data_IF_998165642692
#
_entry.id   IF_998165642692
#
_cell.length_a   1.000
_cell.length_b   1.000
_cell.length_c   1.000
_cell.angle_alpha   90.00
_cell.angle_beta   90.00
_cell.angle_gamma   90.00
#
_symmetry.space_group_name_H-M   'P 1'
#
loop_
_entity.id
_entity.type
_entity.pdbx_description
1 polymer ?
#
# COMPACT_ATOMS: atom_id res chain seq x y z
N UNK A 1 32.30 -76.22 2.58
CA UNK A 1 31.55 -75.45 1.84
C UNK A 1 30.71 -74.55 2.73
N UNK A 2 30.94 -73.10 2.86
CA UNK A 2 30.06 -72.24 4.19
C UNK A 2 29.53 -71.47 3.30
N UNK A 3 27.99 -71.73 3.55
CA UNK A 3 27.16 -70.50 2.45
C UNK A 3 26.63 -69.07 3.50
N UNK A 4 27.27 -68.27 3.11
CA UNK A 4 27.06 -66.99 3.36
C UNK A 4 25.73 -66.48 3.35
N UNK A 5 24.95 -66.14 4.42
CA UNK A 5 23.68 -65.68 4.42
C UNK A 5 23.91 -63.64 4.41
N UNK A 6 23.53 -63.07 3.70
CA UNK A 6 23.96 -62.07 3.43
C UNK A 6 21.96 -61.26 3.88
N UNK A 7 22.27 -60.71 5.14
CA UNK A 7 20.36 -60.33 5.58
C UNK A 7 20.91 -58.73 5.28
N UNK A 8 19.92 -58.39 4.29
CA UNK A 8 19.65 -57.12 3.90
C UNK A 8 19.29 -56.20 4.68
N UNK A 9 19.74 -55.24 5.39
CA UNK A 9 18.43 -54.59 6.39
C UNK A 9 18.31 -53.56 5.57
N UNK A 10 17.19 -53.37 5.37
CA UNK A 10 16.26 -52.35 4.81
C UNK A 10 16.25 -51.20 5.22
N UNK A 11 16.89 -49.65 6.06
CA UNK A 11 16.60 -48.69 6.83
C UNK A 11 15.88 -47.69 6.39
N UNK A 12 14.48 -47.71 6.58
CA UNK A 12 13.43 -47.55 6.13
C UNK A 12 13.57 -46.38 6.70
N UNK A 13 14.02 -44.95 6.03
CA UNK A 13 14.14 -43.51 6.53
C UNK A 13 12.69 -43.13 6.59
N UNK A 14 12.23 -43.11 7.60
CA UNK A 14 10.83 -42.16 7.81
C UNK A 14 11.48 -40.67 7.54
N UNK A 15 10.77 -39.97 6.36
CA UNK A 15 10.93 -38.46 6.39
C UNK A 15 10.15 -38.11 6.60
N UNK A 16 9.72 -37.57 8.37
CA UNK A 16 8.95 -36.84 9.02
C UNK A 16 8.91 -35.43 8.10
N UNK A 17 8.43 -35.34 7.34
CA UNK A 17 8.04 -33.87 6.55
C UNK A 17 7.33 -33.22 7.74
N UNK A 18 7.90 -32.31 8.73
CA UNK A 18 7.25 -31.13 9.55
C UNK A 18 6.67 -30.12 8.49
N UNK A 19 5.48 -30.28 7.85
CA UNK A 19 4.67 -29.62 7.42
C UNK A 19 4.42 -28.79 8.39
N UNK A 20 5.33 -27.46 8.05
CA UNK A 20 5.25 -26.28 9.20
C UNK A 20 3.79 -25.87 8.10
N UNK A 21 2.64 -25.39 9.05
CA UNK A 21 1.49 -24.99 9.02
C UNK A 21 1.54 -23.32 8.64
N UNK A 22 2.41 -23.06 8.00
CA UNK A 22 2.52 -21.78 7.83
C UNK A 22 1.24 -21.05 7.73
N UNK A 23 0.87 -20.23 8.93
CA UNK A 23 -0.11 -19.45 8.51
C UNK A 23 0.18 -18.30 7.77
N UNK A 24 -1.14 -18.42 6.70
CA UNK A 24 -0.84 -17.35 5.53
C UNK A 24 -1.12 -16.30 5.92
N UNK A 25 -0.42 -15.64 5.14
CA UNK A 25 -0.05 -14.34 5.22
C UNK A 25 -1.65 -13.78 5.03
N UNK A 26 -2.27 -13.34 5.51
CA UNK A 26 -3.95 -12.77 4.94
C UNK A 26 -3.55 -11.35 4.37
N UNK A 27 -2.34 -10.49 3.73
CA UNK A 27 -2.27 -9.60 3.43
C UNK A 27 -1.56 -10.04 1.76
N UNK A 28 -0.94 -10.97 2.02
CA UNK A 28 -0.27 -11.39 0.84
C UNK A 28 -1.37 -12.24 0.03
N UNK A 29 -2.21 -13.31 0.26
CA UNK A 29 -3.30 -13.66 -0.17
C UNK A 29 -4.12 -12.56 -0.92
N UNK A 30 -4.35 -11.57 -0.26
CA UNK A 30 -5.29 -10.41 -1.11
C UNK A 30 -4.47 -9.03 -1.65
N UNK A 31 -3.03 -9.52 -2.33
CA UNK A 31 -2.24 -8.76 -2.28
C UNK A 31 -2.80 -8.68 -4.79
N UNK A 32 -2.91 -6.79 -4.48
CA UNK A 32 -3.24 -6.95 -5.98
C UNK A 32 -1.99 -5.54 -6.44
N UNK A 33 -1.44 -6.15 -7.32
CA UNK A 33 -0.49 -5.56 -8.02
C UNK A 33 -0.85 -4.60 -8.92
N UNK A 34 -0.51 -3.58 -8.88
CA UNK A 34 -0.61 -2.19 -9.87
C UNK A 34 -0.43 -2.21 -10.97
N UNK A 35 0.81 -3.08 -11.48
CA UNK A 35 1.38 -3.21 -12.86
C UNK A 35 1.94 -4.84 -12.93
N UNK A 36 1.23 -5.08 -13.78
CA UNK A 36 2.06 -6.78 -14.40
C UNK A 36 3.59 -7.30 -14.04
N UNK A 37 4.12 -5.98 -14.83
CA UNK A 37 5.46 -6.40 -14.15
C UNK A 37 5.83 -6.42 -13.15
N UNK A 38 5.25 -5.31 -12.15
CA UNK A 38 5.69 -4.91 -10.72
C UNK A 38 6.69 -3.82 -10.56
N UNK A 39 6.52 -3.33 -9.09
CA UNK A 39 7.79 -2.56 -8.99
C UNK A 39 9.02 -3.16 -7.67
N UNK A 40 9.79 -3.03 -7.40
CA UNK A 40 10.50 -3.32 -5.99
C UNK A 40 11.70 -1.89 -6.05
N UNK A 41 11.60 -2.46 -4.75
CA UNK A 41 12.68 -1.18 -4.21
C UNK A 41 13.74 -1.45 -5.10
N UNK A 42 14.40 -0.24 -5.15
CA UNK A 42 15.70 0.00 -6.01
C UNK A 42 17.27 -0.08 -5.20
N UNK A 43 16.72 -0.31 -3.52
CA UNK A 43 17.79 -0.88 -3.50
C UNK A 43 17.51 -2.40 -2.35
N UNK A 44 18.74 -3.00 -2.91
CA UNK A 44 18.86 -4.61 -2.59
C UNK A 44 17.89 -4.90 -1.48
N UNK A 45 18.07 -4.32 -0.34
CA UNK A 45 17.70 -4.89 1.22
C UNK A 45 17.08 -3.78 1.38
N UNK A 46 15.78 -3.16 1.24
CA UNK A 46 14.89 -1.95 1.80
C UNK A 46 14.38 -1.85 3.25
N UNK A 47 14.94 -1.30 3.79
CA UNK A 47 14.66 -0.55 5.60
C UNK A 47 13.38 -0.51 5.34
N UNK A 48 12.25 -1.44 4.82
CA UNK A 48 10.65 -1.20 4.91
C UNK A 48 10.37 -0.99 6.10
N UNK A 49 9.97 0.67 6.03
CA UNK A 49 8.89 1.29 6.63
C UNK A 49 7.44 0.80 6.93
N UNK A 50 6.62 0.70 7.82
CA UNK A 50 5.25 0.66 7.85
C UNK A 50 4.68 2.12 8.94
N UNK A 51 3.40 2.50 8.28
CA UNK A 51 2.99 3.77 8.83
C UNK A 51 1.75 3.24 9.11
N UNK A 52 0.53 4.11 10.19
CA UNK A 52 -0.91 4.21 9.64
C UNK A 52 -1.07 5.36 9.01
N UNK A 53 -2.05 5.26 7.44
CA UNK A 53 -2.72 5.97 7.29
C UNK A 53 -3.63 6.54 7.46
N UNK A 54 -4.39 8.13 7.15
CA UNK A 54 -5.29 8.72 7.50
C UNK A 54 -6.35 9.05 6.90
N UNK A 55 -6.48 8.92 5.69
CA UNK A 55 -6.87 9.02 4.40
C UNK A 55 -6.27 8.22 2.87
N UNK A 56 -6.43 7.63 2.69
CA UNK A 56 -5.97 6.95 1.17
C UNK A 56 -5.93 7.34 0.27
N UNK A 57 -7.03 8.12 -0.54
CA UNK A 57 -6.61 9.71 -1.52
C UNK A 57 -5.80 10.30 -1.42
N UNK A 58 -5.61 11.06 0.12
CA UNK A 58 -4.91 12.40 0.32
C UNK A 58 -3.29 12.05 0.48
N UNK A 59 -3.50 10.59 1.19
CA UNK A 59 -1.83 9.97 1.61
C UNK A 59 -1.29 8.96 0.33
N UNK A 60 -2.31 9.12 -0.83
CA UNK A 60 -1.51 8.51 -2.18
C UNK A 60 -1.24 9.91 -2.75
N UNK A 61 -1.33 10.83 -2.93
CA UNK A 61 -1.08 11.50 -3.30
C UNK A 61 0.19 12.20 -2.81
N UNK A 62 0.18 12.85 -0.98
CA UNK A 62 1.49 12.54 -0.70
C UNK A 62 2.79 11.46 -1.10
N UNK A 63 2.39 10.33 -0.96
CA UNK A 63 3.42 9.56 -1.35
C UNK A 63 4.05 9.72 -2.56
N UNK A 64 2.84 10.30 -3.96
CA UNK A 64 3.65 10.25 -5.11
C UNK A 64 4.55 11.47 -5.19
N UNK A 65 3.98 12.53 -4.67
CA UNK A 65 4.79 14.16 -4.23
C UNK A 65 6.21 14.02 -3.21
N UNK A 66 6.40 12.44 -2.60
CA UNK A 66 7.53 12.27 -1.86
C UNK A 66 8.37 11.71 -2.58
N UNK A 67 7.90 11.17 -4.18
CA UNK A 67 8.54 10.67 -5.05
C UNK A 67 8.63 8.91 -4.86
N UNK A 68 7.68 8.66 -4.33
CA UNK A 68 6.93 6.69 -4.43
C UNK A 68 6.32 6.67 -5.38
N UNK A 69 6.30 5.49 -5.72
CA UNK A 69 5.15 4.56 -6.80
C UNK A 69 4.14 3.74 -6.07
N UNK A 70 3.08 3.50 -6.30
CA UNK A 70 2.41 2.10 -6.01
C UNK A 70 2.24 1.08 -6.66
N UNK A 71 2.94 -0.20 -5.83
CA UNK A 71 3.52 -1.51 -5.78
C UNK A 71 2.23 -2.06 -6.24
N UNK A 72 1.15 -2.17 -5.30
CA UNK A 72 -0.39 -2.70 -5.37
C UNK A 72 -0.77 -2.46 -4.00
N UNK A 73 -2.20 -2.79 -3.48
CA UNK A 73 -2.58 -2.91 -2.46
C UNK A 73 -3.21 -4.29 -1.92
N UNK A 74 -3.37 -4.45 -0.63
CA UNK A 74 -4.47 -5.54 -0.02
C UNK A 74 -5.87 -4.91 0.32
N UNK A 75 -6.85 -5.38 0.20
CA UNK A 75 -8.25 -5.33 0.93
C UNK A 75 -8.63 -6.54 1.16
N UNK A 76 -8.97 -6.33 2.74
CA UNK A 76 -10.29 -7.85 2.81
C UNK A 76 -10.85 -6.52 4.13
N UNK A 77 -11.69 -7.78 4.14
CA UNK A 77 -12.97 -6.94 6.06
C UNK A 77 -12.35 -8.45 6.88
N UNK A 78 -11.79 -8.09 7.64
CA UNK A 78 -11.73 -9.28 9.20
C UNK A 78 -11.34 -8.91 10.44
N UNK A 79 -10.95 -9.76 11.67
CA UNK A 79 -10.74 -9.46 12.58
C UNK A 79 -9.41 -8.29 12.94
N UNK A 80 -9.20 -7.32 14.06
CA UNK A 80 -8.26 -6.63 14.73
C UNK A 80 -6.89 -7.53 14.04
N UNK A 81 -6.93 -7.62 13.04
CA UNK A 81 -4.81 -8.28 12.20
C UNK A 81 -3.97 -7.03 12.84
N UNK A 82 -2.64 -7.84 13.53
CA UNK A 82 -1.55 -7.18 13.72
C UNK A 82 -0.97 -6.20 12.53
N UNK A 83 -0.50 -5.37 12.47
CA UNK A 83 0.24 -4.69 11.41
C UNK A 83 1.70 -5.16 11.30
N UNK A 84 1.93 -6.14 11.91
CA UNK A 84 3.38 -6.38 11.31
C UNK A 84 3.05 -7.33 10.65
N UNK A 85 2.23 -7.92 10.70
CA UNK A 85 1.71 -8.93 9.38
C UNK A 85 1.93 -8.28 7.71
N UNK A 86 1.36 -6.94 7.83
CA UNK A 86 1.59 -6.30 6.41
C UNK A 86 2.78 -6.01 6.55
N UNK A 87 3.61 -5.89 7.82
CA UNK A 87 5.31 -5.53 7.12
C UNK A 87 6.21 -6.77 6.75
N UNK A 88 5.45 -7.77 7.11
CA UNK A 88 6.32 -9.13 6.96
C UNK A 88 5.78 -9.06 5.18
N UNK A 89 4.67 -9.07 4.88
CA UNK A 89 4.61 -9.53 2.76
C UNK A 89 5.12 -7.77 2.08
N UNK A 90 5.28 -6.09 3.12
CA UNK A 90 6.25 -5.57 2.64
C UNK A 90 7.52 -5.94 2.20
N UNK A 91 7.84 -6.59 2.87
CA UNK A 91 9.20 -6.61 3.09
C UNK A 91 9.48 -8.32 1.97
N UNK A 92 8.32 -8.98 1.59
CA UNK A 92 9.24 -9.95 0.74
C UNK A 92 8.71 -9.58 -0.20
N UNK A 93 7.59 -8.44 -0.92
CA UNK A 93 7.48 -7.81 -2.49
C UNK A 93 8.96 -7.25 -2.16
N UNK A 94 9.48 -6.86 -1.06
CA UNK A 94 10.62 -5.37 -1.54
C UNK A 94 9.90 -3.72 -1.28
N UNK A 95 9.27 -3.42 -0.74
CA UNK A 95 8.81 -2.52 -0.50
C UNK A 95 9.32 -1.69 0.33
N UNK A 96 9.23 -0.30 -0.23
CA UNK A 96 10.42 0.51 0.63
C UNK A 96 9.28 1.00 2.11
N UNK A 97 8.15 1.00 1.56
CA UNK A 97 6.82 1.71 2.79
C UNK A 97 5.82 0.92 2.45
N UNK A 98 5.12 0.66 3.76
CA UNK A 98 4.15 0.24 3.78
C UNK A 98 2.49 1.43 4.38
N UNK A 99 1.67 1.15 4.10
CA UNK A 99 0.55 2.69 5.10
C UNK A 99 -0.60 1.51 4.96
N UNK A 100 -1.29 1.78 6.05
CA UNK A 100 -2.27 0.45 6.78
C UNK A 100 -3.76 1.07 7.10
N UNK A 101 -4.53 1.21 7.06
CA UNK A 101 -5.77 1.74 6.86
C UNK A 101 -6.79 0.74 7.73
N UNK A 102 -7.10 1.10 8.74
CA UNK A 102 -8.81 0.30 9.34
C UNK A 102 -9.62 1.03 10.02
N UNK A 103 -10.77 0.35 9.11
CA UNK A 103 -12.09 0.98 9.88
C UNK A 103 -13.17 0.11 10.16
N UNK A 104 -13.17 0.07 11.47
CA UNK A 104 -14.42 -0.77 12.52
C UNK A 104 -15.54 -0.47 11.71
N UNK A 105 -16.21 -1.55 10.99
CA UNK A 105 -17.76 -1.79 10.47
C UNK A 105 -18.86 -2.40 10.91
N UNK A 106 -18.45 -3.55 12.37
CA UNK A 106 -19.82 -3.35 12.86
C UNK A 106 -19.31 -2.67 14.38
N UNK A 107 -19.98 -1.98 15.13
CA UNK A 107 -19.92 -1.64 16.31
C UNK A 107 -20.93 -2.78 17.21
N UNK A 108 -20.29 -3.26 18.01
CA UNK A 108 -20.82 -3.87 19.45
C UNK A 108 -21.24 -2.84 19.99
N UNK A 109 -22.55 -2.21 20.81
CA UNK A 109 -22.96 -1.10 21.45
C UNK A 109 -21.72 -1.55 22.70
N UNK A 110 -21.18 -0.35 23.03
CA UNK A 110 -20.42 -0.82 24.67
C UNK A 110 -20.91 -1.24 25.70
N UNK A 111 -22.17 -0.77 26.28
CA UNK A 111 -22.96 -1.27 27.02
C UNK A 111 -23.07 -3.05 26.78
N UNK A 112 -23.11 -3.55 25.42
CA UNK A 112 -23.00 -5.09 25.16
C UNK A 112 -21.70 -5.93 25.63
N UNK A 113 -20.75 -5.07 25.15
CA UNK A 113 -19.71 -5.81 25.53
C UNK A 113 -19.49 -5.36 27.07
N UNK A 114 -19.72 -4.65 27.48
CA UNK A 114 -19.65 -4.66 29.39
C UNK A 114 -20.90 -6.02 29.77
N UNK A 115 -21.67 -5.89 29.09
CA UNK A 115 -22.77 -6.73 29.54
C UNK A 115 -22.15 -8.35 29.73
N UNK A 116 -22.19 -8.34 28.50
CA UNK A 116 -20.67 -9.45 28.32
C UNK A 116 -19.68 -10.25 29.15
N UNK A 117 -18.99 -9.01 29.57
CA UNK A 117 -18.42 -9.19 30.26
C UNK A 117 -18.18 -9.77 31.61
N UNK A 118 -19.57 -8.79 32.42
CA UNK A 118 -20.06 -9.05 33.44
C UNK A 118 -20.07 -10.96 33.33
N UNK A 119 -21.46 -11.03 32.47
CA UNK A 119 -21.67 -12.73 32.31
C UNK A 119 -20.30 -13.58 32.49
N UNK A 120 -19.50 -13.07 31.61
CA UNK A 120 -18.14 -14.33 31.96
C UNK A 120 -17.23 -14.30 33.00
N UNK A 121 -17.49 -12.79 33.81
CA UNK A 121 -16.89 -12.94 35.34
C UNK A 121 -17.51 -14.00 36.06
N UNK A 122 -18.87 -13.81 36.25
CA UNK A 122 -20.27 -14.43 36.77
C UNK A 122 -19.89 -15.88 36.62
N UNK A 123 -19.80 -16.41 35.28
CA UNK A 123 -19.61 -18.07 34.48
C UNK A 123 -18.06 -18.16 35.64
N UNK A 124 -16.88 -17.63 35.35
CA UNK A 124 -15.89 -17.84 36.10
C UNK A 124 -15.42 -17.17 37.28
N UNK A 125 -16.71 -17.48 37.98
CA UNK A 125 -16.78 -16.81 40.13
C UNK A 125 -16.02 -16.12 40.41
N UNK A 126 -15.75 -14.81 39.27
CA UNK A 126 -14.88 -13.87 39.71
C UNK A 126 -15.74 -12.99 40.30
N UNK A 127 -17.25 -12.95 41.07
CA UNK A 127 -17.81 -11.59 41.58
C UNK A 127 -17.69 -12.08 43.45
N UNK A 128 -17.55 -10.81 44.16
CA UNK A 128 -17.59 -10.96 45.65
C UNK A 128 -18.50 -10.18 45.52
N UNK A 129 -19.68 -10.47 47.14
CA UNK A 129 -19.85 -9.18 47.48
C UNK A 129 -19.02 -8.72 48.62
N UNK A 130 -18.92 -7.56 48.68
CA UNK A 130 -18.44 -6.45 50.09
C UNK A 130 -19.95 -5.76 50.58
N UNK A 131 -20.02 -6.10 51.56
CA UNK A 131 -21.04 -5.52 52.09
C UNK A 131 -22.94 -5.44 51.21
N UNK A 132 -23.37 -4.45 51.40
CA UNK A 132 -24.12 -4.24 49.76
C UNK A 132 -23.50 -4.01 48.69
N UNK A 133 -22.32 -3.89 48.24
CA UNK A 133 -21.93 -3.78 47.14
C UNK A 133 -21.25 -5.01 46.41
N UNK A 134 -21.60 -5.21 45.31
CA UNK A 134 -20.81 -6.39 44.76
C UNK A 134 -19.92 -5.90 43.30
N UNK A 135 -18.48 -6.08 43.78
CA UNK A 135 -17.57 -6.20 43.19
C UNK A 135 -16.88 -7.12 41.78
N UNK A 136 -16.84 -6.98 40.71
CA UNK A 136 -16.52 -7.83 39.68
C UNK A 136 -15.21 -7.40 39.24
N UNK A 137 -14.77 -8.93 39.19
CA UNK A 137 -13.40 -8.47 38.24
C UNK A 137 -13.26 -8.94 37.34
N UNK A 138 -12.88 -7.84 36.20
CA UNK A 138 -13.20 -7.45 34.66
C UNK A 138 -11.24 -7.69 34.72
N UNK A 139 -11.35 -8.49 33.03
CA UNK A 139 -10.00 -8.84 32.91
C UNK A 139 -10.40 -7.74 31.17
N UNK A 140 -9.02 -7.06 31.28
CA UNK A 140 -9.08 -6.19 29.78
C UNK A 140 -9.08 -7.19 28.60
N UNK A 141 -8.90 -8.21 28.61
CA UNK A 141 -9.50 -8.80 27.25
C UNK A 141 -10.95 -9.18 27.47
N UNK A 142 -11.67 -9.05 28.68
CA UNK A 142 -13.28 -9.47 28.81
C UNK A 142 -13.91 -8.28 28.04
N UNK A 143 -13.24 -7.08 27.73
CA UNK A 143 -13.46 -5.69 27.06
C UNK A 143 -13.22 -5.42 25.85
N UNK A 144 -12.52 -6.69 25.35
CA UNK A 144 -12.40 -6.45 23.65
C UNK A 144 -13.10 -7.15 23.09
N UNK A 145 -13.99 -6.67 21.86
CA UNK A 145 -15.04 -6.83 21.14
C UNK A 145 -14.05 -7.70 20.03
N UNK A 146 -14.31 -9.30 20.38
CA UNK A 146 -14.16 -10.08 19.43
C UNK A 146 -14.66 -10.64 18.78
N UNK A 147 -15.67 -9.94 18.67
CA UNK A 147 -16.78 -10.14 17.45
C UNK A 147 -16.09 -8.28 16.23
N UNK A 148 -15.91 -7.75 16.66
CA UNK A 148 -15.23 -6.63 15.69
C UNK A 148 -14.65 -7.08 14.42
N UNK A 149 -15.39 -6.48 13.26
CA UNK A 149 -14.93 -6.36 12.02
C UNK A 149 -14.08 -5.35 11.61
N UNK A 150 -13.42 -5.55 10.90
CA UNK A 150 -12.69 -4.53 10.43
C UNK A 150 -12.73 -4.28 8.88
N UNK A 151 -12.83 -3.38 8.15
CA UNK A 151 -12.15 -2.63 6.64
C UNK A 151 -11.02 -2.90 7.01
N UNK A 152 -10.06 -3.30 6.27
CA UNK A 152 -8.57 -2.97 6.23
C UNK A 152 -7.85 -3.20 4.93
N UNK A 153 -7.14 -2.08 4.61
CA UNK A 153 -6.12 -1.42 3.92
C UNK A 153 -5.31 -1.47 3.97
N UNK A 154 -4.06 -2.17 3.14
CA UNK A 154 -2.85 -1.85 2.97
C UNK A 154 -2.34 -1.22 1.62
N UNK A 155 -1.60 -0.20 1.43
CA UNK A 155 -0.64 0.06 0.32
C UNK A 155 0.52 0.14 0.71
N UNK A 156 1.08 -0.54 -0.63
CA UNK A 156 2.44 -0.92 -0.69
C UNK A 156 3.54 0.04 -2.14
N UNK A 157 4.55 0.33 -1.07
CA UNK A 157 5.11 1.79 -2.07
C UNK A 157 6.78 1.27 -2.30
N UNK A 158 7.35 2.13 -3.53
CA UNK A 158 8.60 1.84 -3.68
C UNK A 158 9.13 3.40 -4.05
N UNK A 159 9.90 3.52 -3.44
CA UNK A 159 11.00 5.19 -3.75
C UNK A 159 11.26 5.39 -4.96
N UNK A 160 11.12 5.76 -5.45
CA UNK A 160 11.70 6.15 -7.25
C UNK A 160 13.53 6.64 -7.05
N UNK A 161 13.96 6.51 -7.81
CA UNK A 161 15.36 7.35 -7.83
C UNK A 161 14.96 8.80 -8.27
N UNK A 162 15.60 9.86 -8.13
CA UNK A 162 15.43 11.15 -8.68
C UNK A 162 14.52 11.32 -10.19
N UNK A 163 13.89 11.85 -10.56
CA UNK A 163 12.98 11.71 -11.41
C UNK A 163 13.61 12.81 -12.61
N UNK A 164 13.59 12.85 -13.50
CA UNK A 164 14.36 13.72 -15.24
C UNK A 164 13.31 14.89 -14.91
N UNK A 165 12.27 14.71 -14.58
CA UNK A 165 10.91 15.51 -14.75
C UNK A 165 10.00 15.76 -13.36
N UNK A 166 9.67 14.77 -13.28
CA UNK A 166 9.47 14.48 -11.92
C UNK A 166 7.82 14.71 -11.78
N UNK A 167 6.79 14.61 -12.92
CA UNK A 167 5.42 14.02 -12.60
C UNK A 167 4.90 12.90 -12.62
N UNK A 168 3.70 12.62 -11.78
CA UNK A 168 2.77 11.66 -12.08
C UNK A 168 1.98 12.11 -12.80
N UNK A 169 1.17 11.65 -14.16
CA UNK A 169 0.18 11.74 -14.82
C UNK A 169 -0.85 10.54 -15.42
N UNK A 170 -2.06 11.02 -15.79
CA UNK A 170 -3.14 9.84 -16.68
C UNK A 170 -3.53 10.90 -17.85
N UNK A 171 -3.57 9.99 -18.74
CA UNK A 171 -4.37 9.99 -19.58
C UNK A 171 -6.21 10.08 -19.43
N UNK A 172 -6.37 11.12 -19.54
CA UNK A 172 -8.26 11.36 -19.69
C UNK A 172 -8.29 11.01 -21.07
N UNK A 173 -9.45 9.90 -20.85
CA UNK A 173 -10.49 9.64 -21.52
C UNK A 173 -11.82 10.66 -21.72
N UNK A 174 -11.75 11.20 -22.87
CA UNK A 174 -13.58 11.87 -23.68
C UNK A 174 -14.24 11.12 -23.44
N UNK A 175 -15.28 11.55 -22.29
CA UNK A 175 -17.12 10.46 -22.40
C UNK A 175 -17.49 10.19 -23.86
N UNK A 176 -16.85 10.93 -24.76
CA UNK A 176 -17.52 11.62 -26.16
C UNK A 176 -16.21 12.03 -26.82
N UNK A 177 -16.15 10.92 -27.70
CA UNK A 177 -15.13 10.61 -28.73
C UNK A 177 -14.71 12.13 -29.62
N UNK A 178 -15.35 12.85 -29.71
CA UNK A 178 -14.95 13.77 -30.53
C UNK A 178 -15.01 15.40 -30.07
N UNK A 179 -14.10 15.31 -28.48
CA UNK A 179 -13.63 16.05 -27.71
C UNK A 179 -12.21 15.53 -27.57
N UNK A 180 -11.14 15.72 -27.80
CA UNK A 180 -9.84 14.74 -27.68
C UNK A 180 -9.50 16.07 -26.17
N UNK A 181 -9.74 15.26 -25.09
CA UNK A 181 -8.63 15.95 -24.04
C UNK A 181 -6.98 16.39 -24.71
N UNK A 182 -6.91 17.22 -25.07
CA UNK A 182 -5.24 17.45 -24.99
C UNK A 182 -4.29 18.00 -24.03
N UNK A 183 -3.48 17.10 -24.77
CA UNK A 183 -2.32 16.98 -23.66
C UNK A 183 -2.75 15.56 -22.00
N UNK A 184 -2.12 15.66 -20.98
CA UNK A 184 -1.17 14.56 -20.21
C UNK A 184 -1.91 15.31 -18.91
N UNK A 185 -2.95 15.00 -17.67
CA UNK A 185 -3.67 15.75 -16.69
C UNK A 185 -1.94 14.97 -15.47
N UNK A 186 -1.38 15.98 -15.36
CA UNK A 186 -0.73 15.95 -13.66
C UNK A 186 -1.57 15.44 -12.81
N UNK A 187 -1.33 14.84 -12.24
CA UNK A 187 -1.87 14.14 -10.68
C UNK A 187 -0.80 14.24 -9.43
N UNK A 188 0.27 14.08 -9.87
CA UNK A 188 1.13 14.80 -8.62
C UNK A 188 2.49 15.78 -8.91
N UNK A 189 2.97 16.04 -8.45
CA UNK A 189 4.23 16.82 -8.62
C UNK A 189 5.49 16.67 -7.40
N UNK A 190 6.40 15.63 -7.85
CA UNK A 190 7.51 15.68 -7.38
C UNK A 190 8.21 16.33 -6.17
N UNK A 191 8.27 16.52 -5.38
CA UNK A 191 9.09 17.57 -4.77
C UNK A 191 10.61 17.69 -5.28
N UNK A 192 11.01 18.88 -5.02
CA UNK A 192 12.61 18.98 -5.51
C UNK A 192 12.75 19.00 -7.00
N UNK A 193 11.94 18.54 -7.50
CA UNK A 193 12.31 17.99 -9.12
C UNK A 193 11.90 19.37 -9.83
N UNK A 194 12.35 18.84 -11.12
CA UNK A 194 12.72 20.11 -12.11
C UNK A 194 10.73 20.58 -12.46
N UNK A 195 9.85 19.64 -12.19
CA UNK A 195 8.26 20.05 -12.63
C UNK A 195 7.79 21.17 -11.53
N UNK A 196 8.54 20.80 -10.32
CA UNK A 196 8.05 21.43 -9.09
C UNK A 196 8.83 22.98 -9.28
N UNK A 197 10.19 22.73 -9.59
CA UNK A 197 11.48 23.84 -9.89
C UNK A 197 10.50 25.07 -10.91
N UNK A 198 9.48 24.49 -11.68
CA UNK A 198 9.13 25.01 -12.82
C UNK A 198 7.85 25.86 -12.50
N UNK A 199 7.54 25.38 -11.64
CA UNK A 199 5.78 25.95 -11.03
C UNK A 199 5.00 24.80 -11.82
N UNK A 200 5.37 24.18 -12.13
CA UNK A 200 4.09 22.94 -12.63
C UNK A 200 3.00 22.41 -11.48
N UNK A 201 2.14 22.23 -11.38
CA UNK A 201 1.09 21.84 -10.07
C UNK A 201 0.03 20.45 -10.91
N UNK A 202 -0.24 20.19 -9.40
CA UNK A 202 -1.45 19.09 -9.43
C UNK A 202 -2.66 19.60 -10.26
N UNK A 203 -3.06 18.91 -11.40
CA UNK A 203 -3.83 19.38 -12.30
C UNK A 203 -4.10 20.17 -13.46
N UNK A 204 -2.38 20.91 -13.40
CA UNK A 204 -2.22 21.25 -15.09
C UNK A 204 -1.99 19.72 -16.23
N UNK A 205 -2.41 20.37 -17.26
CA UNK A 205 -2.32 19.16 -18.13
C UNK A 205 -1.31 19.71 -19.35
N UNK A 206 -0.11 19.33 -19.39
CA UNK A 206 0.91 19.33 -20.38
C UNK A 206 0.86 18.91 -21.67
N UNK A 207 1.10 19.64 -22.57
CA UNK A 207 0.63 19.79 -24.27
C UNK A 207 1.52 19.80 -24.86
N UNK A 208 2.96 20.21 -24.49
CA UNK A 208 4.34 20.61 -25.12
C UNK A 208 5.35 20.22 -24.22
N UNK A 209 6.29 20.10 -25.10
CA UNK A 209 8.38 19.62 -24.21
C UNK A 209 8.80 20.09 -25.43
N UNK A 210 9.73 20.92 -25.07
CA UNK A 210 10.04 21.82 -26.01
C UNK A 210 9.19 22.18 -27.40
N UNK A 211 9.79 21.44 -28.83
CA UNK A 211 9.03 21.82 -29.75
C UNK A 211 8.05 20.31 -30.39
N UNK A 212 8.11 19.07 -28.98
CA UNK A 212 7.56 17.98 -29.20
C UNK A 212 5.92 18.08 -28.82
N UNK A 213 4.72 18.15 -29.33
CA UNK A 213 3.53 18.25 -28.74
C UNK A 213 3.37 16.53 -28.27
N UNK A 214 2.23 17.13 -26.77
CA UNK A 214 2.24 15.40 -26.01
C UNK A 214 0.41 15.61 -26.06
N UNK A 215 -0.05 14.57 -26.56
CA UNK A 215 -1.26 13.93 -26.12
C UNK A 215 -1.17 12.69 -25.61
N UNK A 216 -0.09 11.96 -25.44
CA UNK A 216 -0.68 10.88 -23.93
C UNK A 216 0.63 10.40 -23.99
N UNK A 217 0.53 10.06 -22.49
CA UNK A 217 1.72 9.30 -21.78
C UNK A 217 3.29 9.08 -22.18
N UNK A 218 3.04 8.53 -23.30
CA UNK A 218 4.08 7.79 -24.54
C UNK A 218 4.83 8.76 -24.83
N UNK A 219 4.39 9.74 -25.54
CA UNK A 219 4.93 10.90 -26.24
C UNK A 219 5.39 12.26 -24.85
N UNK A 220 4.82 12.20 -23.91
CA UNK A 220 5.64 12.31 -23.02
C UNK A 220 7.00 11.97 -22.17
N UNK A 221 7.00 10.55 -22.06
CA UNK A 221 7.72 10.19 -21.37
C UNK A 221 8.95 9.97 -22.82
N UNK A 222 8.86 10.07 -23.79
CA UNK A 222 9.63 10.04 -24.70
C UNK A 222 10.26 11.44 -25.02
N UNK A 223 9.11 12.52 -24.85
CA UNK A 223 9.88 13.97 -24.74
C UNK A 223 11.10 14.15 -23.63
N UNK A 224 10.93 13.58 -22.36
CA UNK A 224 11.45 13.58 -21.40
C UNK A 224 12.81 13.44 -21.53
N UNK A 225 12.98 11.74 -22.30
CA UNK A 225 13.85 11.36 -22.42
C UNK A 225 15.13 11.62 -23.12
N UNK A 226 14.09 11.87 -24.52
CA UNK A 226 15.08 12.72 -25.77
C UNK A 226 15.43 14.30 -25.23
N UNK A 227 15.10 14.69 -24.11
CA UNK A 227 15.62 16.08 -23.92
C UNK A 227 16.32 16.30 -22.36
N UNK A 228 16.58 15.30 -21.80
CA UNK A 228 17.44 15.35 -20.39
C UNK A 228 18.44 15.73 -20.50
N UNK A 229 18.59 16.47 -19.58
CA UNK A 229 20.04 17.45 -19.59
C UNK A 229 19.96 19.00 -20.25
N UNK A 230 18.76 19.02 -20.73
CA UNK A 230 18.27 20.38 -21.64
C UNK A 230 17.37 21.05 -20.88
N UNK A 231 17.51 22.34 -20.84
CA UNK A 231 16.70 23.31 -20.33
C UNK A 231 15.81 23.61 -21.67
N UNK A 232 14.63 23.37 -21.15
CA UNK A 232 13.23 23.31 -22.41
C UNK A 232 12.26 24.56 -21.90
N UNK A 233 11.80 24.73 -22.63
CA UNK A 233 10.31 25.12 -22.67
C UNK A 233 9.05 23.92 -22.33
N UNK A 234 8.18 24.19 -21.14
CA UNK A 234 7.04 23.18 -21.26
C UNK A 234 5.76 23.72 -21.11
N UNK A 235 5.37 23.36 -22.51
CA UNK A 235 3.45 24.36 -22.24
C UNK A 235 2.64 23.13 -21.53
N UNK A 236 1.75 23.75 -20.90
CA UNK A 236 0.64 23.43 -20.22
C UNK A 236 -0.70 24.23 -19.92
N UNK A 237 -1.95 23.79 -19.96
CA UNK A 237 -2.72 24.11 -19.32
C UNK A 237 -3.28 24.39 -18.22
N UNK A 238 -3.54 25.53 -17.49
CA UNK A 238 -4.31 25.50 -16.13
C UNK A 238 -5.42 26.13 -15.84
N UNK A 239 -6.22 26.10 -15.81
CA UNK A 239 -8.07 26.51 -15.54
C UNK A 239 -7.90 27.11 -16.95
N UNK A 240 -8.14 26.02 -18.20
CA UNK A 240 -8.70 26.33 -19.25
C UNK A 240 -7.49 27.24 -19.86
N UNK A 241 -6.37 27.88 -19.37
CA UNK A 241 -5.38 29.20 -19.62
C UNK A 241 -4.40 28.43 -20.52
N UNK A 242 -3.37 28.61 -21.59
CA UNK A 242 -2.57 28.38 -21.99
C UNK A 242 -1.28 28.91 -21.39
N UNK A 243 -0.10 28.15 -20.78
CA UNK A 243 1.17 28.72 -20.00
C UNK A 243 2.25 28.29 -20.93
N UNK A 244 3.40 28.60 -20.70
CA UNK A 244 4.61 28.01 -20.46
C UNK A 244 6.04 28.31 -20.01
N UNK A 245 6.61 27.57 -19.51
CA UNK A 245 7.58 27.53 -18.19
C UNK A 245 8.63 27.15 -18.75
N UNK A 246 9.91 27.39 -18.10
CA UNK A 246 11.48 26.44 -18.56
C UNK A 246 11.43 25.41 -17.59
N UNK A 247 11.97 24.22 -17.66
CA UNK A 247 12.61 23.87 -16.78
C UNK A 247 13.75 22.52 -17.36
N UNK A 248 14.48 22.67 -16.33
CA UNK A 248 15.94 22.40 -16.82
C UNK A 248 15.68 20.21 -16.62
N UNK A 249 15.81 19.77 -17.45
CA UNK A 249 15.85 17.97 -17.09
C UNK A 249 16.87 17.52 -16.73
#
# INVERSE_FOLDING_TARGET
>A
MYKLYFTRFIFLLFFVSNFALSNENIFEKNYQRQSPEGFKSFSENPATKIMRGWEQKTDNIKMLEDGYDLMGHSNFTGPNTSPNIALEHAKSIMADMVLIYDRQINNSDRSTIIKKAREKARKANRIKKVGNLTEIEINEDDLVDKTAKYEINATYWVKLPKPSFGTHFIKLKSKNDKEAIKGVKVIAVVKGSPAEIAGILRNDSIISIAEDSINNPEELISAIRKNKGKLIEVGYIRNGKKFKVNAKL
#
